data_IF_226968670344
#
_entry.id   IF_226968670344
#
_cell.length_a   1.000
_cell.length_b   1.000
_cell.length_c   1.000
_cell.angle_alpha   90.00
_cell.angle_beta   90.00
_cell.angle_gamma   90.00
#
_symmetry.space_group_name_H-M   'P 1'
#
loop_
_entity.id
_entity.type
_entity.pdbx_description
1 polymer ?
#
# COMPACT_ATOMS: atom_id res chain seq x y z
N UNK A 1 -8.00 19.74 -23.29
CA UNK A 1 -7.20 18.88 -23.88
C UNK A 1 -6.16 18.43 -22.91
N UNK A 2 -5.50 19.00 -21.86
CA UNK A 2 -4.75 18.84 -21.01
C UNK A 2 -4.84 17.44 -20.41
N UNK A 3 -6.18 18.55 -19.54
CA UNK A 3 -6.73 17.30 -18.21
C UNK A 3 -7.03 16.34 -18.97
N UNK A 4 -7.58 15.43 -20.05
CA UNK A 4 -7.75 14.70 -20.61
C UNK A 4 -6.39 13.60 -20.90
N UNK A 5 -5.23 14.37 -21.29
CA UNK A 5 -4.13 13.78 -21.59
C UNK A 5 -3.39 13.15 -20.08
N UNK A 6 -3.86 14.08 -19.10
CA UNK A 6 -3.08 13.44 -17.79
C UNK A 6 -4.08 12.46 -17.09
N UNK A 7 -5.48 12.05 -17.53
CA UNK A 7 -6.01 11.65 -16.88
C UNK A 7 -5.85 9.84 -17.80
N UNK A 8 -5.48 10.22 -19.15
CA UNK A 8 -4.98 8.95 -19.89
C UNK A 8 -3.58 8.11 -19.74
N UNK A 9 -2.75 9.87 -19.57
CA UNK A 9 -1.21 9.05 -18.73
C UNK A 9 -1.26 8.46 -17.43
N UNK A 10 -1.81 9.50 -16.82
CA UNK A 10 -1.80 9.00 -15.23
C UNK A 10 -2.09 7.06 -15.26
N UNK A 11 -3.37 7.52 -15.95
CA UNK A 11 -4.24 5.85 -15.86
C UNK A 11 -3.47 4.41 -16.41
N UNK A 12 -2.63 4.81 -17.52
CA UNK A 12 -1.46 4.22 -18.30
C UNK A 12 -0.08 3.49 -17.44
N UNK A 13 0.09 4.65 -16.41
CA UNK A 13 1.39 4.45 -15.41
C UNK A 13 0.76 3.94 -14.98
N UNK A 14 -0.03 3.92 -14.07
CA UNK A 14 -0.81 3.53 -12.71
C UNK A 14 -1.31 1.88 -13.18
N UNK A 15 -1.69 1.87 -14.05
CA UNK A 15 -2.05 0.62 -14.81
C UNK A 15 -0.90 -0.51 -14.54
N UNK A 16 -0.08 -0.01 -15.65
CA UNK A 16 1.41 -0.79 -15.75
C UNK A 16 2.27 -1.05 -14.57
N UNK A 17 2.23 -0.24 -13.84
CA UNK A 17 3.00 -0.21 -12.80
C UNK A 17 2.38 -1.10 -11.61
N UNK A 18 0.89 -1.47 -11.68
CA UNK A 18 0.23 -2.28 -10.78
C UNK A 18 0.10 -3.83 -11.42
N UNK A 19 0.35 -4.04 -12.90
CA UNK A 19 0.17 -5.09 -13.41
C UNK A 19 1.90 -5.97 -13.32
N UNK A 20 2.96 -5.00 -12.97
CA UNK A 20 4.02 -5.67 -13.26
C UNK A 20 4.45 -5.77 -11.78
N UNK A 21 4.38 -4.73 -11.11
CA UNK A 21 4.76 -4.50 -9.66
C UNK A 21 3.61 -4.59 -8.50
N UNK A 22 2.84 -4.76 -8.56
CA UNK A 22 1.69 -4.76 -7.49
C UNK A 22 1.56 -3.96 -6.65
N UNK A 23 1.65 -2.83 -6.77
CA UNK A 23 1.82 -1.53 -5.82
C UNK A 23 0.67 -1.18 -4.92
N UNK A 24 0.25 -2.09 -4.89
CA UNK A 24 -1.11 -2.24 -4.29
C UNK A 24 -1.38 -3.04 -2.70
N UNK A 25 -1.71 -3.07 -1.33
CA UNK A 25 -1.61 -4.35 -1.19
C UNK A 25 -3.11 -4.91 -1.27
N UNK A 26 -2.82 -6.04 -0.59
CA UNK A 26 -4.37 -6.75 -0.60
C UNK A 26 -5.35 -5.80 0.48
N UNK A 27 -6.52 -6.58 0.40
CA UNK A 27 -7.69 -5.75 0.89
C UNK A 27 -7.20 -6.58 2.86
N UNK A 28 -6.73 -7.45 2.98
CA UNK A 28 -6.43 -8.39 4.24
C UNK A 28 -4.93 -7.30 4.65
N UNK A 29 -4.20 -7.19 3.97
CA UNK A 29 -2.86 -6.78 4.20
C UNK A 29 -3.24 -4.90 4.88
N UNK A 30 -4.24 -4.57 4.19
CA UNK A 30 -4.39 -3.11 3.93
C UNK A 30 -5.41 -3.21 5.76
N UNK A 31 -6.17 -3.77 5.95
CA UNK A 31 -6.69 -3.97 7.06
C UNK A 31 -5.86 -4.95 8.13
N UNK A 32 -4.95 -5.11 8.19
CA UNK A 32 -3.99 -5.61 9.12
C UNK A 32 -3.02 -4.43 9.40
N UNK A 33 -2.61 -3.71 8.34
CA UNK A 33 -2.15 -2.19 8.36
C UNK A 33 -0.45 -2.59 7.83
N UNK A 34 -0.06 -1.76 6.99
CA UNK A 34 0.96 -1.71 6.46
C UNK A 34 2.57 -1.77 7.47
N UNK A 35 2.47 -1.85 8.81
CA UNK A 35 3.75 -2.00 9.40
C UNK A 35 3.65 -3.14 10.25
N UNK A 36 2.35 -4.12 10.04
CA UNK A 36 2.42 -5.22 10.18
C UNK A 36 2.81 -6.16 9.45
N UNK A 37 1.76 -6.12 7.88
CA UNK A 37 1.77 -6.95 6.95
C UNK A 37 3.02 -6.73 5.93
N UNK A 38 3.81 -5.30 5.89
CA UNK A 38 4.59 -5.26 5.33
C UNK A 38 5.99 -5.68 5.73
N UNK A 39 6.74 -4.86 7.34
CA UNK A 39 7.56 -4.32 8.22
C UNK A 39 7.16 -5.76 9.44
N UNK A 40 6.31 -5.99 9.43
CA UNK A 40 6.36 -6.72 10.40
C UNK A 40 6.64 -6.56 12.04
N UNK A 41 5.91 -4.85 12.08
CA UNK A 41 6.57 -4.11 13.40
C UNK A 41 5.17 -3.79 14.23
N UNK A 42 5.12 -4.18 15.41
CA UNK A 42 3.75 -4.31 16.16
C UNK A 42 3.46 -2.04 16.75
N UNK A 43 2.42 -1.75 16.08
CA UNK A 43 2.21 -0.33 16.53
C UNK A 43 1.70 -0.68 18.01
N UNK A 44 0.95 -1.82 18.52
CA UNK A 44 0.75 -1.64 19.90
C UNK A 44 2.35 -2.01 20.63
N UNK A 45 2.69 -1.27 21.88
CA UNK A 45 3.56 -2.35 23.18
C UNK A 45 3.53 -3.73 23.36
N UNK A 46 4.50 -4.58 24.00
CA UNK A 46 4.67 -5.70 24.16
C UNK A 46 3.84 -5.78 25.32
N UNK A 47 2.79 -6.44 25.68
CA UNK A 47 1.94 -6.26 27.35
C UNK A 47 2.81 -7.03 28.32
N UNK A 48 3.77 -7.08 28.41
CA UNK A 48 4.86 -7.02 29.44
C UNK A 48 5.54 -6.23 29.95
N UNK A 49 5.29 -5.35 30.54
CA UNK A 49 6.03 -3.77 31.34
C UNK A 49 6.59 -5.31 32.11
N UNK A 50 8.15 -6.03 31.82
CA UNK A 50 9.07 -6.27 33.13
C UNK A 50 9.68 -5.78 33.51
N UNK A 51 8.67 -4.61 34.39
CA UNK A 51 9.61 -3.78 35.72
C UNK A 51 8.86 -3.85 37.05
#
# INVERSE_FOLDING_TARGET
>A
MGVGIALIGGFVVYGVLKAVLGIRMSQEEEYEGADLSVHRISSTPDREPNW
#
